data_IF_798291873000
#
_entry.id   IF_798291873000
#
_cell.length_a   1.000
_cell.length_b   1.000
_cell.length_c   1.000
_cell.angle_alpha   90.00
_cell.angle_beta   90.00
_cell.angle_gamma   90.00
#
_symmetry.space_group_name_H-M   'P 1'
#
loop_
_entity.id
_entity.type
_entity.pdbx_description
1 polymer ?
#
# COMPACT_ATOMS: atom_id res chain seq x y z
N UNK A 1 13.90 -13.44 6.10
CA UNK A 1 13.92 -12.27 5.65
C UNK A 1 12.32 -11.79 4.54
N UNK A 2 12.42 -12.31 4.46
CA UNK A 2 10.84 -11.98 3.37
C UNK A 2 9.77 -12.55 4.03
N UNK A 3 9.70 -13.53 5.26
CA UNK A 3 8.77 -14.04 5.86
C UNK A 3 7.91 -12.95 6.63
N UNK A 4 8.49 -11.76 7.07
CA UNK A 4 7.34 -10.54 7.46
C UNK A 4 7.03 -10.11 6.49
N UNK A 5 7.36 -10.15 5.53
CA UNK A 5 7.13 -9.10 4.29
C UNK A 5 5.70 -10.24 3.76
N UNK A 6 5.77 -11.73 3.47
CA UNK A 6 4.94 -13.00 2.84
C UNK A 6 4.01 -12.62 4.09
N UNK A 7 4.11 -13.02 5.20
CA UNK A 7 3.24 -12.65 6.63
C UNK A 7 2.31 -11.03 6.35
N UNK A 8 2.69 -9.93 6.10
CA UNK A 8 2.10 -8.58 5.95
C UNK A 8 1.36 -8.93 4.60
N UNK A 9 1.90 -9.26 3.93
CA UNK A 9 1.05 -9.53 2.53
C UNK A 9 -0.65 -11.12 2.80
N UNK A 10 0.11 -11.50 3.64
CA UNK A 10 -0.76 -12.79 3.65
C UNK A 10 -2.14 -12.23 4.67
N UNK A 11 -1.58 -11.31 5.73
CA UNK A 11 -3.09 -10.33 6.44
C UNK A 11 -3.48 -9.45 5.19
N UNK A 12 -2.75 -8.41 4.94
CA UNK A 12 -3.26 -7.32 3.21
C UNK A 12 -4.54 -7.51 2.24
N UNK A 13 -3.85 -9.02 2.20
CA UNK A 13 -4.66 -9.80 0.95
C UNK A 13 -6.31 -9.76 1.32
N UNK A 14 -6.45 -10.11 2.37
CA UNK A 14 -7.89 -10.42 2.58
C UNK A 14 -9.21 -9.58 2.57
N UNK A 15 -8.24 -8.43 2.85
CA UNK A 15 -8.93 -7.07 3.30
C UNK A 15 -8.86 -6.19 1.71
N UNK A 16 -8.39 -6.77 0.95
CA UNK A 16 -8.27 -5.69 -0.47
C UNK A 16 -9.56 -6.02 -1.29
N UNK A 17 -10.70 -5.03 -1.65
CA UNK A 17 -11.19 -5.21 -2.16
C UNK A 17 -11.31 -4.91 -3.93
N UNK A 18 -12.41 -5.64 -4.30
CA UNK A 18 -12.72 -5.73 -5.85
C UNK A 18 -12.52 -4.26 -6.44
N UNK A 19 -12.80 -4.47 -8.02
CA UNK A 19 -12.67 -3.08 -8.31
C UNK A 19 -11.82 -2.09 -7.85
N UNK A 20 -11.08 -1.53 -6.47
CA UNK A 20 -10.51 -0.75 -5.51
C UNK A 20 -8.99 -0.61 -5.79
N UNK A 21 -8.61 0.34 -5.28
CA UNK A 21 -7.25 1.17 -5.71
C UNK A 21 -6.74 1.06 -3.99
N UNK A 22 -5.91 0.24 -3.77
CA UNK A 22 -5.34 0.22 -2.63
C UNK A 22 -3.76 1.30 -2.62
N UNK A 23 -3.68 2.28 -1.86
CA UNK A 23 -2.69 2.85 -1.77
C UNK A 23 -1.36 2.03 -0.53
N UNK A 24 -0.51 1.60 -0.80
CA UNK A 24 0.25 0.87 0.05
C UNK A 24 1.79 1.53 0.29
N UNK A 25 1.68 2.02 1.69
CA UNK A 25 2.85 2.60 2.47
C UNK A 25 3.57 1.57 3.00
N UNK A 26 4.95 1.27 2.34
CA UNK A 26 6.04 0.76 2.85
C UNK A 26 6.80 1.12 3.49
N UNK A 27 7.50 0.51 4.50
CA UNK A 27 8.52 1.39 5.62
C UNK A 27 9.71 2.04 5.26
N UNK A 28 10.40 0.85 4.07
CA UNK A 28 11.34 1.20 3.46
C UNK A 28 11.36 1.14 1.56
N UNK A 29 11.71 1.73 0.71
CA UNK A 29 12.34 1.35 -0.63
C UNK A 29 12.90 -0.68 -0.64
N UNK A 30 13.53 -0.46 -0.17
CA UNK A 30 13.71 -2.01 -0.19
C UNK A 30 12.93 -3.13 0.28
N UNK A 31 12.19 -2.49 0.95
CA UNK A 31 10.83 -3.57 1.61
C UNK A 31 9.70 -3.22 0.72
N UNK A 32 9.43 -2.15 -0.36
CA UNK A 32 8.98 -2.01 -1.43
C UNK A 32 9.01 -3.03 -2.59
N UNK A 33 10.22 -3.16 -2.90
CA UNK A 33 10.99 -4.37 -3.77
C UNK A 33 10.63 -5.87 -3.58
N UNK A 34 11.17 -6.07 -1.85
CA UNK A 34 10.80 -7.27 -1.89
C UNK A 34 9.18 -7.84 -2.04
N UNK A 35 8.82 -6.84 -1.35
CA UNK A 35 6.91 -6.79 -1.78
C UNK A 35 6.81 -7.19 -2.92
N UNK A 36 7.15 -6.68 -3.91
CA UNK A 36 6.59 -6.95 -5.75
C UNK A 36 6.99 -7.94 -5.78
N UNK A 37 8.71 -8.40 -5.23
CA UNK A 37 8.46 -10.22 -5.58
C UNK A 37 7.76 -11.07 -4.96
N UNK A 38 6.88 -10.79 -3.70
CA UNK A 38 6.22 -11.66 -3.03
C UNK A 38 4.63 -12.04 -4.17
N UNK A 39 4.28 -10.32 -4.15
CA UNK A 39 3.36 -10.05 -5.13
C UNK A 39 3.40 -10.51 -6.81
N UNK A 40 4.56 -10.46 -6.89
CA UNK A 40 4.79 -11.90 -8.62
C UNK A 40 4.54 -13.07 -8.72
N UNK A 41 4.40 -13.35 -7.27
CA UNK A 41 4.00 -15.45 -7.57
C UNK A 41 2.42 -15.10 -6.89
N UNK A 42 1.94 -14.36 -7.01
CA UNK A 42 0.06 -14.48 -6.59
C UNK A 42 -0.61 -14.50 -7.56
N UNK A 43 -1.36 -16.06 -7.63
CA UNK A 43 -2.48 -16.53 -8.77
C UNK A 43 -3.00 -14.99 -9.80
N UNK A 44 -3.41 -13.84 -9.18
CA UNK A 44 -3.96 -13.11 -9.56
C UNK A 44 -2.78 -11.60 -10.24
N UNK A 45 -1.63 -12.69 -10.08
CA UNK A 45 -1.38 -11.01 -10.44
C UNK A 45 -0.75 -10.74 -11.76
N UNK A 46 -0.78 -10.06 -12.49
CA UNK A 46 -0.59 -9.52 -13.99
C UNK A 46 0.43 -8.84 -14.10
N UNK A 47 0.75 -7.57 -13.54
CA UNK A 47 1.98 -6.64 -13.95
C UNK A 47 2.18 -5.89 -13.21
N UNK A 48 3.32 -5.39 -12.99
CA UNK A 48 3.88 -3.82 -11.62
C UNK A 48 4.64 -3.18 -12.64
N UNK A 49 4.42 -2.10 -12.58
CA UNK A 49 4.80 -0.67 -13.47
C UNK A 49 5.68 -0.05 -12.69
N UNK A 50 7.04 0.31 -12.76
CA UNK A 50 7.88 1.12 -11.90
C UNK A 50 7.08 2.53 -12.67
N UNK A 51 6.99 3.41 -11.73
CA UNK A 51 6.53 4.68 -11.76
C UNK A 51 7.88 5.71 -11.61
N UNK A 52 8.48 5.42 -10.53
CA UNK A 52 9.64 6.40 -9.98
C UNK A 52 10.41 5.33 -9.04
N UNK A 53 11.72 6.08 -8.64
CA UNK A 53 12.66 5.44 -7.69
C UNK A 53 11.85 4.69 -6.70
N UNK A 54 10.86 5.05 -6.18
CA UNK A 54 10.27 4.40 -4.95
C UNK A 54 8.61 4.40 -5.18
N UNK A 55 8.40 4.26 -6.41
CA UNK A 55 6.54 3.24 -6.34
C UNK A 55 6.51 2.98 -7.65
N UNK A 56 5.70 2.04 -7.41
CA UNK A 56 5.15 0.92 -8.33
C UNK A 56 3.64 0.66 -8.25
N UNK A 57 3.27 0.74 -9.42
CA UNK A 57 1.63 -0.14 -9.64
C UNK A 57 1.51 -1.10 -9.89
N UNK A 58 0.95 -2.09 -8.51
CA UNK A 58 0.76 -3.82 -9.11
C UNK A 58 -0.67 -4.04 -9.63
N UNK A 59 -0.65 -4.46 -10.56
CA UNK A 59 -2.01 -4.61 -11.45
C UNK A 59 -2.24 -6.21 -11.19
N UNK A 60 -3.48 -6.51 -10.17
CA UNK A 60 -4.12 -7.72 -10.34
C UNK A 60 -5.36 -8.08 -11.27
N UNK A 61 -5.85 -9.08 -11.46
CA UNK A 61 -7.13 -9.78 -12.43
C UNK A 61 -8.64 -8.36 -11.61
N UNK A 62 -8.55 -8.34 -9.71
CA UNK A 62 -9.62 -7.77 -9.80
C UNK A 62 -9.17 -6.27 -9.00
N UNK A 63 -7.93 -6.19 -8.54
CA UNK A 63 -7.85 -4.71 -7.98
C UNK A 63 -6.43 -4.08 -8.59
N UNK A 64 -6.18 -3.18 -8.04
CA UNK A 64 -4.88 -2.66 -8.09
C UNK A 64 -3.92 -2.24 -7.06
N UNK A 65 -2.63 -2.23 -6.83
CA UNK A 65 -2.09 -1.52 -5.87
C UNK A 65 -0.77 -0.23 -6.02
N UNK A 66 -0.86 0.63 -5.35
CA UNK A 66 -0.15 1.76 -5.56
C UNK A 66 0.89 1.37 -3.90
N UNK A 67 2.53 0.97 -4.68
CA UNK A 67 3.50 0.79 -3.50
C UNK A 67 4.05 2.06 -3.65
N UNK A 68 4.44 2.65 -2.60
CA UNK A 68 4.86 3.72 -2.15
C UNK A 68 5.79 2.99 -1.17
N UNK A 69 7.14 3.71 -0.90
CA UNK A 69 8.05 3.86 0.27
C UNK A 69 8.14 5.04 0.94
N UNK A 70 7.53 4.63 2.01
CA UNK A 70 7.31 5.74 3.38
C UNK A 70 8.40 6.48 3.67
N UNK A 71 8.40 7.77 3.07
CA UNK A 71 9.34 9.00 3.62
C UNK A 71 8.44 10.15 4.22
N UNK A 72 9.40 10.88 5.05
CA UNK A 72 8.40 12.07 5.79
C UNK A 72 8.00 12.85 5.06
N UNK A 73 7.57 12.91 3.65
CA UNK A 73 6.73 13.73 2.78
C UNK A 73 5.58 12.75 1.65
N UNK A 74 5.92 11.16 1.76
CA UNK A 74 5.38 10.28 0.77
C UNK A 74 3.96 10.26 0.96
N UNK A 75 3.03 10.38 2.04
CA UNK A 75 2.20 10.08 2.60
C UNK A 75 1.52 11.72 2.03
N UNK A 76 1.71 12.59 1.76
CA UNK A 76 1.28 13.99 2.01
C UNK A 76 1.04 13.56 0.15
N UNK A 77 2.13 13.33 -0.75
CA UNK A 77 2.21 13.15 -1.95
C UNK A 77 1.23 11.89 -2.46
N UNK A 78 1.00 10.85 -1.82
CA UNK A 78 0.30 9.82 -1.97
C UNK A 78 -1.53 10.78 -1.67
N UNK A 79 -1.72 11.63 -0.72
CA UNK A 79 -2.48 12.37 -0.68
C UNK A 79 -3.54 12.65 -1.66
N UNK A 80 -2.11 13.61 -2.45
CA UNK A 80 -2.64 14.68 -3.48
C UNK A 80 -3.08 13.85 -4.63
N UNK A 81 -2.31 12.97 -4.96
CA UNK A 81 -2.25 11.64 -6.20
C UNK A 81 -4.13 11.04 -5.88
N UNK A 82 -4.48 10.74 -4.68
CA UNK A 82 -5.45 10.14 -4.73
C UNK A 82 -6.95 10.71 -4.87
N UNK A 83 -6.83 11.86 -5.47
CA UNK A 83 -7.77 13.14 -5.29
C UNK A 83 -8.80 12.17 -6.83
N UNK A 84 -9.82 11.85 -6.46
CA UNK A 84 -11.04 11.39 -7.07
C UNK A 84 -11.12 10.10 -7.25
N UNK A 85 -10.28 9.34 -6.47
CA UNK A 85 -10.21 7.57 -6.81
C UNK A 85 -11.25 7.52 -5.48
N UNK A 86 -11.54 6.31 -5.61
CA UNK A 86 -12.30 5.30 -4.41
C UNK A 86 -11.06 4.59 -4.17
N UNK A 87 -10.08 4.48 -2.56
CA UNK A 87 -9.16 3.71 -2.54
C UNK A 87 -9.03 3.59 -0.94
N UNK A 88 -8.67 2.75 -0.40
CA UNK A 88 -8.26 2.39 0.59
C UNK A 88 -6.42 2.57 0.50
N UNK A 89 -6.13 3.02 1.87
CA UNK A 89 -4.94 3.10 2.64
C UNK A 89 -4.34 2.01 3.11
N UNK A 90 -3.31 1.30 3.39
CA UNK A 90 -2.51 0.19 4.05
C UNK A 90 -1.41 0.84 3.88
N UNK A 91 -0.66 0.52 5.88
CA UNK A 91 0.59 1.02 6.35
C UNK A 91 1.10 -0.24 6.88
N UNK A 92 1.95 -0.85 6.20
CA UNK A 92 3.03 -1.82 6.37
C UNK A 92 4.12 -1.54 7.12
N UNK A 93 4.32 -1.62 8.28
CA UNK A 93 5.71 -1.77 9.12
C UNK A 93 6.10 -0.39 9.08
N UNK A 94 5.07 0.57 8.86
CA UNK A 94 5.80 2.57 8.88
C UNK A 94 5.57 2.52 10.21
N UNK A 95 6.38 3.24 10.43
CA UNK A 95 6.32 4.30 12.34
C UNK A 95 5.83 5.55 11.66
N UNK A 96 4.35 5.48 11.83
CA UNK A 96 4.12 6.97 12.05
C UNK A 96 2.86 7.20 13.35
N UNK A 97 3.22 8.72 13.34
CA UNK A 97 2.92 9.00 14.84
C UNK A 97 1.35 9.34 14.46
N UNK A 98 0.92 9.75 15.92
CA UNK A 98 -0.90 9.27 15.84
C UNK A 98 -1.21 10.79 15.13
N UNK A 99 -0.53 11.29 14.81
CA UNK A 99 -1.11 12.84 14.24
C UNK A 99 -1.36 12.04 12.41
N UNK A 100 -0.19 11.75 12.38
CA UNK A 100 -0.34 11.15 10.96
C UNK A 100 -1.17 10.19 10.82
N UNK A 101 -1.15 8.79 11.45
CA UNK A 101 -2.25 8.20 11.59
C UNK A 101 -3.85 8.78 11.58
N UNK A 102 -4.21 9.64 11.86
CA UNK A 102 -5.44 9.89 12.22
C UNK A 102 -5.23 11.05 10.51
N UNK A 103 -4.61 11.80 10.05
CA UNK A 103 -4.41 12.72 8.70
C UNK A 103 -4.88 11.33 7.57
N UNK A 104 -4.21 10.46 7.59
CA UNK A 104 -4.53 9.25 6.82
C UNK A 104 -5.62 8.38 6.76
N UNK A 105 -6.35 8.41 8.04
CA UNK A 105 -7.67 7.91 8.33
C UNK A 105 -8.89 9.03 7.68
N UNK A 106 -8.67 10.10 8.16
CA UNK A 106 -9.91 11.12 7.46
C UNK A 106 -9.43 11.43 6.14
N UNK A 107 -8.26 11.52 5.40
CA UNK A 107 -8.06 10.72 4.07
C UNK A 107 -8.77 9.64 3.39
N UNK A 108 -8.72 8.71 4.04
CA UNK A 108 -9.00 6.89 4.08
C UNK A 108 -10.58 7.60 3.79
N UNK A 109 -11.52 8.30 4.93
CA UNK A 109 -12.53 8.17 5.13
C UNK A 109 -13.25 9.44 3.57
N UNK A 110 -12.69 10.62 3.01
CA UNK A 110 -12.57 11.37 2.38
C UNK A 110 -12.82 10.62 1.02
N UNK A 111 -12.00 9.61 0.78
CA UNK A 111 -12.18 8.34 -0.72
C UNK A 111 -12.82 7.29 -0.74
N UNK A 112 -13.77 7.34 0.38
CA UNK A 112 -14.58 6.37 0.86
C UNK A 112 -13.68 4.92 0.71
N UNK A 113 -12.63 4.78 1.38
CA UNK A 113 -11.92 4.08 1.41
C UNK A 113 -12.02 3.61 3.18
N UNK A 114 -10.81 2.53 3.43
CA UNK A 114 -10.30 2.55 4.46
C UNK A 114 -8.76 2.34 5.21
N UNK A 115 -8.35 2.85 6.44
CA UNK A 115 -7.40 3.08 6.98
C UNK A 115 -7.10 1.56 7.15
N UNK A 116 -5.78 0.34 6.33
CA UNK A 116 -5.66 -0.69 6.77
C UNK A 116 -3.90 -0.54 7.94
N UNK A 117 -3.81 -0.95 8.82
CA UNK A 117 -2.62 -1.34 9.39
C UNK A 117 -2.42 -2.44 9.51
N UNK A 118 -1.04 -2.57 8.85
CA UNK A 118 -0.62 -4.10 9.01
C UNK A 118 0.88 -4.03 10.08
N UNK A 119 0.85 -4.02 10.87
CA UNK A 119 1.89 -4.45 11.84
C UNK A 119 2.36 -5.92 12.12
N UNK A 120 3.67 -5.86 11.88
CA UNK A 120 4.30 -7.41 11.74
C UNK A 120 5.33 -7.54 12.57
N UNK A 121 5.31 -8.43 13.76
CA UNK A 121 6.38 -8.36 14.68
C UNK A 121 7.13 -9.81 14.45
#
# INVERSE_FOLDING_TARGET
>A
MNENIVKAWSILRPQLKDDRVAFVLCPANEYRRKLEEVLREDAEFVRCVQLSRESSVVQFDRFHLRLVAHRRDSYEDTVIRTSGFHCDIAILDCELSIGQKQDLYNLARERHGELLIVEVQ
#
